data_IF_233458376562
#
_entry.id   IF_233458376562
#
_cell.length_a   1.000
_cell.length_b   1.000
_cell.length_c   1.000
_cell.angle_alpha   90.00
_cell.angle_beta   90.00
_cell.angle_gamma   90.00
#
_symmetry.space_group_name_H-M   'P 1'
#
loop_
_entity.id
_entity.type
_entity.pdbx_description
1 polymer ?
#
# COMPACT_ATOMS: atom_id res chain seq x y z
N UNK A 1 34.69 2.75 -1.59
CA UNK A 1 33.84 3.80 -2.66
C UNK A 1 32.74 3.47 -2.55
N UNK A 2 31.87 3.97 -1.53
CA UNK A 2 29.80 3.63 -2.19
C UNK A 2 29.42 4.80 -3.05
N UNK A 3 28.26 4.81 -3.16
CA UNK A 3 27.49 4.51 -2.99
C UNK A 3 26.03 3.50 -3.48
N UNK A 4 25.41 3.00 -2.71
CA UNK A 4 24.04 2.40 -2.70
C UNK A 4 22.80 2.87 -2.51
N UNK A 5 21.93 3.52 -3.14
CA UNK A 5 20.46 3.69 -2.60
C UNK A 5 19.75 4.59 -1.60
N UNK A 6 19.99 5.68 -2.25
CA UNK A 6 18.85 6.77 -1.29
C UNK A 6 17.64 6.72 -1.48
N UNK A 7 16.88 6.97 -0.74
CA UNK A 7 15.34 6.55 -1.09
C UNK A 7 14.78 7.70 -1.71
N UNK A 8 14.40 7.74 -3.05
CA UNK A 8 13.70 9.35 -2.97
C UNK A 8 12.05 9.17 -2.92
N UNK A 9 11.71 9.38 -2.00
CA UNK A 9 10.07 9.83 -1.85
C UNK A 9 10.92 11.62 -1.28
N UNK A 10 10.30 12.21 -2.32
CA UNK A 10 10.61 13.70 -2.57
C UNK A 10 10.59 14.53 -0.65
N UNK A 11 11.35 14.81 -0.36
CA UNK A 11 11.08 15.32 1.25
C UNK A 11 11.05 16.95 1.62
N UNK A 12 10.41 17.47 2.44
CA UNK A 12 10.43 18.67 2.95
C UNK A 12 10.76 18.29 4.57
N UNK A 13 12.11 19.60 4.83
CA UNK A 13 12.83 19.54 6.24
C UNK A 13 12.27 20.57 6.66
N UNK A 14 11.13 21.00 7.39
CA UNK A 14 10.63 21.95 7.70
C UNK A 14 11.79 22.45 9.18
N UNK A 15 12.44 23.61 8.73
CA UNK A 15 13.46 23.93 9.83
C UNK A 15 13.17 25.47 10.72
N UNK A 16 13.14 25.22 12.09
CA UNK A 16 13.54 26.41 13.10
C UNK A 16 14.52 26.87 14.04
N UNK A 17 14.69 27.96 14.31
CA UNK A 17 16.43 27.91 15.19
C UNK A 17 16.22 29.57 15.87
N UNK A 18 16.77 29.63 16.78
CA UNK A 18 16.99 30.75 17.38
C UNK A 18 18.18 31.75 16.70
N UNK A 19 17.82 32.85 17.35
CA UNK A 19 18.98 33.44 16.54
C UNK A 19 20.69 33.41 16.25
N UNK A 20 21.45 33.32 15.63
CA UNK A 20 22.40 32.58 15.42
C UNK A 20 23.12 31.33 15.66
N UNK A 21 21.98 30.43 15.31
CA UNK A 21 22.07 28.87 15.13
C UNK A 21 23.07 28.80 14.36
N UNK A 22 24.18 27.77 14.52
CA UNK A 22 25.44 27.55 13.45
C UNK A 22 24.87 26.42 12.00
N UNK A 23 25.11 26.27 11.24
CA UNK A 23 24.68 25.53 9.61
C UNK A 23 24.97 23.85 10.79
N UNK A 24 26.51 24.01 11.39
CA UNK A 24 26.99 22.88 11.51
C UNK A 24 25.35 22.43 12.27
N UNK A 25 24.66 23.03 13.02
CA UNK A 25 23.86 22.59 14.40
C UNK A 25 22.56 22.01 13.94
N UNK A 26 22.42 22.94 12.56
CA UNK A 26 21.05 22.91 11.61
C UNK A 26 20.86 21.10 11.02
N UNK A 27 22.71 20.99 10.49
CA UNK A 27 22.94 19.93 9.55
C UNK A 27 22.83 18.48 9.97
N UNK A 28 23.52 18.78 11.70
CA UNK A 28 23.54 17.53 12.17
C UNK A 28 22.25 17.19 12.83
N UNK A 29 21.10 18.00 13.19
CA UNK A 29 19.81 17.35 13.31
C UNK A 29 18.98 17.08 12.19
N UNK A 30 19.23 17.32 11.19
CA UNK A 30 18.39 16.89 9.90
C UNK A 30 18.92 15.52 9.98
N UNK A 31 20.38 15.30 9.51
CA UNK A 31 21.05 14.59 9.46
C UNK A 31 20.81 13.27 10.32
N UNK A 32 21.07 13.83 11.85
CA UNK A 32 20.34 12.82 12.80
C UNK A 32 18.99 12.08 12.69
N UNK A 33 17.87 13.34 12.08
CA UNK A 33 16.74 12.84 12.41
C UNK A 33 16.71 11.61 11.03
N UNK A 34 16.75 12.18 10.20
CA UNK A 34 16.80 11.06 8.27
C UNK A 34 17.18 9.56 8.40
N UNK A 35 18.25 10.15 9.58
CA UNK A 35 19.29 8.53 9.59
C UNK A 35 18.20 7.64 10.83
N UNK A 36 17.85 8.49 11.84
CA UNK A 36 17.19 8.16 12.64
C UNK A 36 15.61 7.35 12.03
N UNK A 37 15.14 7.98 11.30
CA UNK A 37 14.24 7.74 10.62
C UNK A 37 14.35 6.20 9.14
N UNK A 38 15.51 5.90 8.76
CA UNK A 38 15.82 5.54 7.52
C UNK A 38 15.61 6.36 6.73
N UNK A 39 15.34 7.49 6.22
CA UNK A 39 15.59 8.43 5.37
C UNK A 39 16.87 8.78 4.66
N UNK A 40 17.15 8.87 3.30
CA UNK A 40 18.05 9.63 2.64
C UNK A 40 17.86 10.98 2.81
N UNK A 41 19.58 11.71 2.74
CA UNK A 41 20.03 12.72 2.62
C UNK A 41 19.22 13.39 1.27
N UNK A 42 19.76 12.91 -0.08
CA UNK A 42 19.56 12.95 -0.99
C UNK A 42 17.97 13.01 -1.53
N UNK A 43 17.15 12.39 -0.75
CA UNK A 43 15.64 13.10 -0.65
C UNK A 43 15.39 14.03 -0.60
N UNK A 44 16.15 14.81 0.44
CA UNK A 44 15.79 16.10 0.67
C UNK A 44 15.75 16.96 -1.06
N UNK A 45 14.59 17.94 -0.75
CA UNK A 45 14.43 18.70 -1.79
C UNK A 45 14.25 20.15 -1.64
N UNK A 46 13.66 20.42 -0.20
CA UNK A 46 14.14 21.77 0.21
C UNK A 46 13.94 22.07 1.61
N UNK A 47 14.88 22.90 2.37
CA UNK A 47 14.19 23.08 3.47
C UNK A 47 13.46 24.41 3.56
N UNK A 48 12.23 24.21 4.77
CA UNK A 48 11.00 25.24 5.04
C UNK A 48 11.22 26.17 6.32
N UNK A 49 11.16 26.69 6.30
CA UNK A 49 11.03 27.81 7.54
C UNK A 49 9.58 28.50 7.33
N UNK A 50 9.40 29.31 8.64
CA UNK A 50 8.86 30.59 8.37
C UNK A 50 9.72 32.17 8.17
N UNK A 51 9.14 32.99 7.40
CA UNK A 51 9.11 34.58 7.28
C UNK A 51 10.55 35.04 7.85
N UNK A 52 10.11 35.15 9.05
CA UNK A 52 11.04 36.00 9.98
C UNK A 52 12.03 35.35 10.23
N UNK A 53 12.22 34.26 9.96
CA UNK A 53 13.64 32.95 9.94
C UNK A 53 14.33 33.07 8.66
N UNK A 54 14.05 33.53 7.68
CA UNK A 54 14.66 33.51 6.04
C UNK A 54 15.73 33.76 6.14
N UNK A 55 16.04 34.83 6.86
CA UNK A 55 17.47 35.31 6.51
C UNK A 55 18.84 34.93 8.05
N UNK A 56 18.04 33.69 8.29
CA UNK A 56 18.79 33.14 9.57
C UNK A 56 20.43 32.52 8.85
N UNK A 57 21.19 32.48 9.14
CA UNK A 57 22.87 32.28 8.32
C UNK A 57 22.89 30.93 9.05
N UNK A 58 22.43 30.22 9.77
CA UNK A 58 22.56 28.55 9.97
C UNK A 58 21.09 28.08 8.91
N UNK A 59 20.34 28.23 8.74
CA UNK A 59 19.10 27.89 7.83
C UNK A 59 19.76 27.94 6.54
N UNK A 60 20.09 29.24 5.99
CA UNK A 60 20.28 29.54 4.81
C UNK A 60 21.61 28.64 4.66
N UNK A 61 22.58 28.40 5.25
CA UNK A 61 24.00 27.71 4.80
C UNK A 61 24.10 26.24 5.28
N UNK A 62 23.01 25.77 5.75
CA UNK A 62 22.21 24.55 5.89
C UNK A 62 21.66 23.69 4.30
N UNK A 63 20.41 24.99 4.06
CA UNK A 63 20.42 24.74 2.64
C UNK A 63 21.13 24.40 1.81
N UNK A 64 21.77 25.51 1.35
CA UNK A 64 23.29 25.30 0.52
C UNK A 64 24.13 24.42 1.08
N UNK A 65 24.42 23.58 2.13
CA UNK A 65 24.76 22.10 2.56
C UNK A 65 24.21 21.01 1.92
N UNK A 66 22.83 21.04 1.71
CA UNK A 66 22.39 20.21 1.26
C UNK A 66 21.95 20.56 -0.25
N UNK A 67 22.25 21.37 -0.85
CA UNK A 67 22.06 21.65 -2.35
C UNK A 67 21.00 21.93 -2.65
N UNK A 68 19.92 22.21 -1.71
CA UNK A 68 18.31 22.43 -1.53
C UNK A 68 17.80 23.89 -1.50
N UNK A 69 16.84 24.67 -2.09
CA UNK A 69 16.23 25.75 -1.81
C UNK A 69 15.80 25.78 -0.48
N UNK A 70 15.89 26.89 0.19
CA UNK A 70 15.33 27.27 1.23
C UNK A 70 13.72 27.74 1.44
N UNK A 71 12.89 27.22 1.39
CA UNK A 71 11.07 27.95 1.47
C UNK A 71 11.08 28.66 2.64
N UNK A 72 10.49 29.69 2.35
CA UNK A 72 9.84 30.52 3.15
C UNK A 72 8.32 30.93 3.49
N UNK A 73 7.75 30.83 4.47
CA UNK A 73 5.90 30.67 4.72
C UNK A 73 5.56 31.83 5.40
N UNK A 74 4.72 32.76 4.90
CA UNK A 74 3.92 33.32 6.21
C UNK A 74 3.65 32.45 7.63
N UNK A 75 3.81 33.60 8.77
CA UNK A 75 3.59 32.88 9.46
C UNK A 75 1.98 32.68 9.70
N UNK A 76 0.75 33.47 9.30
CA UNK A 76 -0.75 33.25 8.76
C UNK A 76 -0.91 31.71 8.49
N UNK A 77 -0.09 31.45 7.28
CA UNK A 77 -0.72 30.42 6.59
C UNK A 77 0.20 29.06 7.53
N UNK A 78 1.49 29.40 8.05
CA UNK A 78 1.96 28.24 9.11
C UNK A 78 0.90 28.47 9.98
N UNK A 79 -0.01 29.28 10.80
CA UNK A 79 -0.75 29.13 11.39
C UNK A 79 -2.13 28.45 11.32
N UNK A 80 -2.31 28.27 10.35
CA UNK A 80 -3.67 27.46 9.64
C UNK A 80 -3.57 26.18 9.18
N UNK A 81 -2.36 25.46 9.25
CA UNK A 81 -2.22 24.33 9.40
C UNK A 81 -2.08 23.66 11.03
N UNK A 82 -2.73 22.92 11.01
CA UNK A 82 -3.09 21.76 11.37
C UNK A 82 -1.90 20.84 11.94
N UNK A 83 -0.95 21.15 13.53
CA UNK A 83 0.64 20.23 13.92
C UNK A 83 -0.09 19.23 15.12
N UNK A 84 0.80 18.31 15.14
CA UNK A 84 0.77 17.57 16.24
C UNK A 84 1.01 17.59 17.52
N UNK A 85 2.14 18.86 17.38
CA UNK A 85 2.54 19.43 18.39
C UNK A 85 2.96 20.71 18.62
N UNK A 86 1.54 21.33 18.64
CA UNK A 86 1.83 23.12 19.16
C UNK A 86 2.36 23.29 20.02
N UNK A 87 3.05 24.79 20.54
CA UNK A 87 3.08 25.39 21.43
C UNK A 87 3.23 26.87 21.44
N UNK A 88 2.13 27.28 22.46
CA UNK A 88 2.01 28.78 22.54
C UNK A 88 3.84 29.95 22.80
N UNK A 89 4.60 29.34 23.00
CA UNK A 89 5.73 30.25 23.23
C UNK A 89 6.18 30.29 21.75
N UNK A 90 5.79 29.40 21.19
CA UNK A 90 6.25 29.00 19.22
C UNK A 90 5.08 30.59 19.04
N UNK A 91 3.50 30.24 18.95
CA UNK A 91 2.60 31.24 18.60
C UNK A 91 3.47 32.39 18.87
N UNK A 92 3.25 32.49 19.66
CA UNK A 92 3.80 33.99 20.58
C UNK A 92 4.82 35.12 19.92
N UNK A 93 5.46 34.07 19.32
CA UNK A 93 6.92 34.40 18.90
C UNK A 93 7.34 34.50 17.69
N UNK A 94 6.81 33.15 16.58
CA UNK A 94 6.91 33.19 15.34
C UNK A 94 5.60 33.59 14.22
N UNK A 95 4.47 33.41 15.46
CA UNK A 95 2.87 33.64 14.92
C UNK A 95 2.82 32.36 14.33
N UNK A 96 3.17 31.51 14.67
CA UNK A 96 2.89 30.02 14.57
C UNK A 96 2.92 28.52 15.82
N UNK A 97 1.94 27.94 15.73
CA UNK A 97 2.32 27.06 17.16
C UNK A 97 3.52 26.02 16.64
N UNK A 98 4.49 26.10 15.65
CA UNK A 98 5.08 24.94 15.17
C UNK A 98 5.68 25.70 13.64
N UNK A 99 7.19 26.02 13.88
CA UNK A 99 7.40 26.21 12.57
C UNK A 99 7.63 25.42 12.00
N UNK A 100 8.76 24.09 12.58
CA UNK A 100 9.41 22.90 11.96
C UNK A 100 7.86 22.07 11.21
N UNK A 101 7.17 21.82 11.97
CA UNK A 101 5.98 20.80 11.50
C UNK A 101 5.35 21.87 10.37
N UNK A 102 4.75 22.90 10.73
CA UNK A 102 3.86 23.79 9.80
C UNK A 102 4.65 23.62 8.50
N UNK A 103 5.78 24.18 8.68
CA UNK A 103 6.88 24.87 7.21
C UNK A 103 7.07 23.25 6.31
N UNK A 104 7.24 21.85 7.32
CA UNK A 104 7.52 20.72 6.70
C UNK A 104 6.04 20.56 5.91
N UNK A 105 4.73 21.03 6.29
CA UNK A 105 3.48 20.38 5.64
C UNK A 105 2.72 21.38 4.53
N UNK A 106 3.56 22.75 4.47
CA UNK A 106 3.14 23.96 4.06
C UNK A 106 2.71 23.74 2.40
N UNK A 107 3.77 22.33 1.73
CA UNK A 107 3.41 21.68 0.43
C UNK A 107 2.48 21.23 0.16
N UNK A 108 1.65 20.74 1.44
CA UNK A 108 0.44 19.76 1.17
C UNK A 108 0.84 18.24 1.37
N UNK A 109 2.17 17.81 1.86
CA UNK A 109 2.53 16.39 2.21
C UNK A 109 2.24 15.99 3.74
N UNK A 110 3.06 14.68 3.50
CA UNK A 110 2.78 14.26 4.96
C UNK A 110 3.42 14.23 6.08
N UNK A 111 3.35 13.67 7.55
CA UNK A 111 4.29 14.53 8.22
C UNK A 111 5.48 13.09 8.45
N UNK A 112 6.22 12.78 8.17
CA UNK A 112 6.96 11.22 8.41
C UNK A 112 7.74 11.68 9.85
N UNK A 113 8.43 12.73 10.11
CA UNK A 113 9.23 12.86 11.64
C UNK A 113 8.67 13.87 11.95
N UNK A 114 7.54 14.04 13.38
CA UNK A 114 7.34 15.15 14.30
C UNK A 114 9.09 15.48 14.46
N UNK A 115 8.80 16.54 15.20
CA UNK A 115 9.12 17.35 15.81
C UNK A 115 10.45 17.35 16.51
N UNK A 116 11.55 17.44 16.18
CA UNK A 116 12.52 17.14 17.13
C UNK A 116 13.78 18.33 17.23
N UNK A 117 14.72 18.40 17.91
CA UNK A 117 14.98 19.57 18.81
C UNK A 117 16.71 19.14 19.08
N UNK A 118 17.64 20.29 18.53
CA UNK A 118 18.47 19.91 19.63
C UNK A 118 18.74 21.05 20.23
N UNK A 119 19.84 22.00 20.84
CA UNK A 119 20.15 23.53 21.49
C UNK A 119 19.28 24.26 20.92
N UNK A 120 19.54 24.83 19.69
CA UNK A 120 19.03 25.76 19.51
C UNK A 120 18.04 25.84 18.11
N UNK A 121 18.07 24.25 17.38
CA UNK A 121 17.42 24.19 16.52
C UNK A 121 16.14 23.59 16.71
N UNK A 122 14.78 23.37 15.68
CA UNK A 122 14.38 22.01 15.70
C UNK A 122 14.14 22.05 14.04
N UNK A 123 13.91 20.67 13.81
CA UNK A 123 13.31 20.16 12.83
C UNK A 123 12.25 19.49 12.21
N UNK A 124 11.37 18.97 11.34
CA UNK A 124 10.60 17.24 11.01
C UNK A 124 10.28 17.62 9.63
N UNK A 125 10.15 16.50 9.48
CA UNK A 125 10.37 15.91 8.02
C UNK A 125 8.75 15.28 7.41
N UNK A 126 8.80 15.82 6.63
CA UNK A 126 7.61 15.80 5.50
C UNK A 126 7.74 15.17 4.47
N UNK A 127 6.66 14.47 3.50
CA UNK A 127 6.35 14.44 1.93
C UNK A 127 6.35 15.52 1.23
N UNK A 128 7.02 15.69 0.21
CA UNK A 128 6.69 17.08 -0.84
C UNK A 128 5.51 17.28 -1.13
N UNK A 129 4.75 15.91 -1.54
CA UNK A 129 3.49 16.35 -2.10
C UNK A 129 2.55 14.79 -1.38
N UNK A 130 1.22 15.21 -1.00
CA UNK A 130 0.67 13.86 -0.71
C UNK A 130 0.88 12.26 -1.68
N UNK A 131 0.74 11.12 -0.95
CA UNK A 131 0.27 10.60 -1.70
C UNK A 131 -0.81 10.31 -2.78
N UNK A 132 -0.43 9.81 -4.22
CA UNK A 132 -1.90 9.69 -5.03
C UNK A 132 -2.07 7.90 -3.97
N UNK A 133 -3.27 7.99 -3.51
CA UNK A 133 -4.16 6.71 -2.78
C UNK A 133 -5.00 6.28 -3.52
N UNK A 134 -4.97 6.82 -4.46
CA UNK A 134 -6.05 6.60 -6.04
C UNK A 134 -5.50 6.17 -7.16
N UNK A 135 -4.29 6.00 -7.17
CA UNK A 135 -3.64 5.60 -8.44
C UNK A 135 -3.09 3.82 -8.16
N UNK A 136 -3.34 3.03 -9.22
CA UNK A 136 -4.45 1.85 -9.35
C UNK A 136 -3.09 0.91 -10.66
N UNK A 137 -2.85 -0.15 -11.00
CA UNK A 137 -2.03 -0.25 -11.64
C UNK A 137 -2.76 -0.45 -12.93
N UNK A 138 -4.18 -0.71 -12.99
CA UNK A 138 -4.80 -0.74 -14.65
C UNK A 138 -4.62 0.86 -14.93
N UNK A 139 -3.99 1.68 -14.41
CA UNK A 139 -3.57 3.23 -15.06
C UNK A 139 -2.44 3.16 -15.57
N UNK A 140 -0.98 2.06 -15.75
CA UNK A 140 -0.17 1.64 -16.40
C UNK A 140 -0.51 1.33 -18.00
N UNK A 141 -1.73 0.74 -18.21
CA UNK A 141 -2.32 0.28 -18.91
C UNK A 141 -3.16 1.02 -19.79
N UNK A 142 -3.34 1.69 -19.44
CA UNK A 142 -4.72 2.92 -20.33
C UNK A 142 -3.51 3.85 -21.32
N UNK A 143 -4.12 4.00 -22.22
CA UNK A 143 -3.74 4.53 -23.68
C UNK A 143 -3.41 4.14 -24.58
N UNK A 144 -2.83 2.81 -24.66
CA UNK A 144 -1.54 1.80 -25.55
C UNK A 144 -2.00 1.11 -26.44
N UNK A 145 -3.81 0.99 -26.21
CA UNK A 145 -4.53 0.16 -27.60
C UNK A 145 -4.13 -1.48 -27.26
N UNK A 146 -3.92 -1.73 -26.06
CA UNK A 146 -3.72 -3.38 -25.85
C UNK A 146 -2.37 -3.77 -26.14
N UNK A 147 -1.44 -3.15 -26.39
CA UNK A 147 -0.08 -3.59 -27.14
C UNK A 147 1.16 -4.06 -25.72
N UNK A 148 0.94 -3.46 -24.87
CA UNK A 148 2.08 -3.88 -24.01
C UNK A 148 1.74 -5.03 -23.31
N UNK A 149 2.46 -6.06 -22.70
CA UNK A 149 2.70 -7.04 -22.02
C UNK A 149 2.90 -6.46 -20.53
N UNK A 150 1.44 -7.17 -20.24
CA UNK A 150 0.44 -6.52 -18.28
C UNK A 150 1.48 -7.25 -17.74
N UNK A 151 2.41 -6.42 -16.74
CA UNK A 151 2.77 -6.88 -15.67
C UNK A 151 2.45 -5.87 -14.64
N UNK A 152 1.99 -5.14 -14.96
CA UNK A 152 1.15 -3.84 -13.64
C UNK A 152 -0.26 -4.50 -13.38
N UNK A 153 -0.43 -5.26 -13.52
CA UNK A 153 -1.84 -5.60 -13.04
C UNK A 153 -1.64 -7.03 -12.56
N UNK A 154 -2.29 -7.71 -11.55
CA UNK A 154 -1.97 -9.26 -10.39
C UNK A 154 -2.84 -9.70 -11.32
N UNK A 155 -3.73 -9.95 -11.91
CA UNK A 155 -4.43 -11.15 -12.81
C UNK A 155 -3.82 -12.05 -13.25
N UNK A 156 -4.34 -13.12 -13.11
CA UNK A 156 -3.74 -14.70 -13.34
C UNK A 156 -3.76 -14.74 -14.94
N UNK A 157 -2.77 -15.06 -15.75
CA UNK A 157 -3.01 -14.76 -17.18
C UNK A 157 -3.99 -15.88 -17.63
N UNK A 158 -4.44 -16.02 -18.67
CA UNK A 158 -5.47 -16.80 -19.23
C UNK A 158 -6.62 -17.30 -18.89
N UNK A 159 -6.89 -16.27 -17.83
CA UNK A 159 -8.31 -16.07 -16.77
C UNK A 159 -9.73 -15.22 -17.75
N UNK A 160 -10.47 -15.31 -17.23
CA UNK A 160 -11.48 -15.86 -16.72
C UNK A 160 -11.24 -17.76 -17.63
N UNK A 161 -11.67 -18.98 -16.71
CA UNK A 161 -11.11 -20.09 -17.46
C UNK A 161 -12.34 -20.17 -18.29
N UNK A 162 -12.86 -21.15 -19.84
CA UNK A 162 -13.84 -21.30 -20.28
C UNK A 162 -15.06 -21.72 -19.70
N UNK A 163 -15.10 -22.98 -18.76
CA UNK A 163 -16.37 -22.91 -18.13
C UNK A 163 -16.70 -21.94 -16.71
N UNK A 164 -16.11 -21.30 -16.31
CA UNK A 164 -16.86 -20.23 -15.91
C UNK A 164 -17.39 -19.10 -16.84
N UNK A 165 -16.80 -18.53 -17.56
CA UNK A 165 -17.09 -17.59 -18.72
C UNK A 165 -18.70 -18.18 -19.01
N UNK A 166 -18.75 -19.45 -19.10
CA UNK A 166 -20.10 -20.14 -19.55
C UNK A 166 -21.37 -20.28 -18.58
N UNK A 167 -20.74 -20.62 -17.01
CA UNK A 167 -21.33 -20.74 -16.08
C UNK A 167 -21.94 -18.95 -15.68
N UNK A 168 -21.29 -17.79 -16.17
CA UNK A 168 -21.33 -16.40 -16.32
C UNK A 168 -22.57 -16.09 -17.58
N UNK A 169 -22.06 -16.77 -18.70
CA UNK A 169 -23.21 -16.04 -19.54
C UNK A 169 -24.48 -17.31 -19.89
N UNK A 170 -24.67 -18.27 -18.79
CA UNK A 170 -25.86 -19.05 -19.15
C UNK A 170 -26.67 -18.14 -17.40
N UNK A 171 -25.94 -17.28 -16.71
CA UNK A 171 -26.76 -16.19 -15.90
C UNK A 171 -27.83 -15.13 -16.50
N UNK A 172 -27.40 -15.17 -17.60
CA UNK A 172 -27.69 -13.85 -18.30
C UNK A 172 -29.61 -13.86 -18.75
N UNK A 173 -29.75 -14.96 -18.68
CA UNK A 173 -31.15 -15.69 -18.55
C UNK A 173 -32.50 -14.74 -17.79
N UNK A 174 -31.51 -15.06 -16.36
CA UNK A 174 -31.84 -14.32 -14.92
C UNK A 174 -31.86 -12.95 -14.72
N UNK A 175 -31.42 -12.42 -15.71
CA UNK A 175 -31.46 -10.31 -15.48
C UNK A 175 -32.37 -9.63 -14.91
N UNK A 176 -33.69 -10.50 -15.77
CA UNK A 176 -34.85 -9.61 -15.12
C UNK A 176 -35.48 -9.75 -13.69
N UNK A 177 -34.63 -10.54 -12.67
CA UNK A 177 -34.85 -10.57 -11.37
C UNK A 177 -33.84 -9.77 -10.60
N UNK A 178 -34.24 -9.67 -9.62
CA UNK A 178 -33.49 -9.24 -8.73
C UNK A 178 -32.73 -10.50 -7.79
N UNK A 179 -31.46 -9.74 -7.66
CA UNK A 179 -30.44 -10.97 -7.42
C UNK A 179 -30.82 -11.73 -5.61
N UNK A 180 -30.67 -12.89 -6.02
CA UNK A 180 -30.68 -13.43 -4.19
C UNK A 180 -29.36 -14.58 -4.07
N UNK A 181 -28.48 -13.88 -3.04
CA UNK A 181 -27.48 -14.19 -2.82
C UNK A 181 -27.53 -15.23 -1.60
N UNK A 182 -28.48 -16.11 -1.55
CA UNK A 182 -28.66 -16.79 -0.09
C UNK A 182 -27.70 -18.16 -0.86
N UNK A 183 -27.69 -18.19 -1.79
CA UNK A 183 -26.94 -19.93 -2.27
C UNK A 183 -25.08 -19.79 -2.47
N UNK A 184 -24.68 -18.59 -3.02
CA UNK A 184 -23.40 -18.21 -3.14
C UNK A 184 -23.05 -18.07 -1.69
N UNK A 185 -23.68 -17.45 -0.87
CA UNK A 185 -23.60 -16.74 0.50
C UNK A 185 -23.01 -18.32 1.37
N UNK A 186 -24.17 -19.29 1.20
CA UNK A 186 -23.62 -20.90 1.82
C UNK A 186 -22.70 -21.32 1.36
N UNK A 187 -22.45 -21.07 0.33
CA UNK A 187 -21.22 -22.08 -0.90
C UNK A 187 -20.05 -21.17 -0.06
N UNK A 188 -19.70 -20.01 0.05
CA UNK A 188 -18.43 -19.48 0.59
C UNK A 188 -18.61 -20.12 2.01
N UNK A 189 -19.74 -19.92 3.14
CA UNK A 189 -19.72 -20.17 4.22
C UNK A 189 -19.17 -21.76 4.22
N UNK A 190 -19.85 -22.51 3.61
CA UNK A 190 -19.01 -24.11 3.47
C UNK A 190 -17.75 -24.22 3.01
N UNK A 191 -17.23 -23.38 1.98
CA UNK A 191 -15.77 -23.56 1.47
C UNK A 191 -14.81 -23.26 3.23
N UNK A 192 -15.51 -22.38 3.92
CA UNK A 192 -14.78 -21.93 4.67
C UNK A 192 -14.96 -22.81 6.20
N UNK A 193 -16.07 -23.70 6.57
CA UNK A 193 -16.05 -24.22 7.47
C UNK A 193 -17.06 -23.12 8.66
N UNK A 194 -17.54 -21.95 7.74
CA UNK A 194 -18.38 -21.17 8.81
C UNK A 194 -19.55 -21.09 8.51
N UNK A 195 -20.63 -20.84 9.82
CA UNK A 195 -22.15 -20.55 9.32
C UNK A 195 -21.88 -19.19 8.16
N UNK A 196 -23.42 -19.47 8.10
CA UNK A 196 -23.51 -18.09 6.51
C UNK A 196 -23.70 -16.85 7.47
N UNK A 197 -24.26 -16.43 8.57
CA UNK A 197 -24.37 -15.25 9.23
C UNK A 197 -22.69 -14.49 9.59
N UNK A 198 -21.64 -15.20 9.40
CA UNK A 198 -20.58 -14.76 9.36
C UNK A 198 -19.72 -14.29 8.09
N UNK A 199 -20.71 -14.79 6.90
CA UNK A 199 -20.66 -14.18 5.70
C UNK A 199 -21.30 -12.79 5.35
N UNK A 200 -20.23 -11.85 4.08
CA UNK A 200 -21.30 -10.83 3.58
C UNK A 200 -20.52 -10.89 2.38
N UNK A 201 -21.54 -11.02 1.17
CA UNK A 201 -20.91 -10.42 0.09
C UNK A 201 -21.07 -9.39 -0.60
N UNK A 202 -19.73 -9.04 -1.27
CA UNK A 202 -19.19 -7.70 -1.44
C UNK A 202 -19.18 -7.37 -3.45
N UNK A 203 -19.50 -6.28 -3.87
CA UNK A 203 -18.77 -5.87 -5.10
C UNK A 203 -17.29 -5.66 -5.29
N UNK A 204 -16.80 -6.69 -5.01
CA UNK A 204 -15.42 -6.70 -4.62
C UNK A 204 -14.86 -6.22 -3.47
N UNK A 205 -14.07 -6.76 -3.16
CA UNK A 205 -12.81 -6.22 -1.82
C UNK A 205 -13.04 -4.83 -1.53
N UNK A 206 -13.44 -4.16 -2.49
CA UNK A 206 -13.16 -2.05 -2.73
C UNK A 206 -14.77 -1.89 -1.94
N UNK A 207 -15.54 -2.30 -2.48
CA UNK A 207 -16.88 -2.19 -1.48
C UNK A 207 -16.68 -2.40 -0.33
N UNK A 208 -16.10 -3.53 0.43
CA UNK A 208 -15.91 -4.25 1.82
C UNK A 208 -14.89 -3.05 2.42
N UNK A 209 -13.80 -2.27 1.91
CA UNK A 209 -13.03 -1.42 2.73
C UNK A 209 -14.05 0.13 2.94
N UNK A 210 -14.69 0.24 1.84
CA UNK A 210 -15.58 1.13 2.15
C UNK A 210 -16.88 1.07 3.23
N UNK A 211 -17.74 -0.03 3.44
CA UNK A 211 -18.33 -0.63 4.08
C UNK A 211 -17.42 -0.60 5.66
N UNK A 212 -16.10 -0.95 5.53
CA UNK A 212 -15.52 -0.64 7.34
C UNK A 212 -15.37 0.55 7.25
N UNK A 213 -14.92 1.16 6.54
CA UNK A 213 -14.70 2.67 6.88
C UNK A 213 -15.65 3.58 7.07
N UNK A 214 -17.07 3.36 7.12
CA UNK A 214 -18.28 4.18 7.22
C UNK A 214 -18.71 3.31 8.62
N UNK A 215 -19.27 2.10 8.82
CA UNK A 215 -20.12 1.56 9.39
C UNK A 215 -19.59 0.70 10.87
N UNK A 216 -18.00 0.94 11.21
CA UNK A 216 -17.28 0.33 12.10
C UNK A 216 -16.94 1.43 13.42
N UNK A 217 -16.74 2.60 12.27
CA UNK A 217 -16.63 3.74 13.70
C UNK A 217 -15.26 4.04 14.35
N UNK A 218 -14.17 3.80 13.60
CA UNK A 218 -12.76 3.69 13.69
C UNK A 218 -12.71 5.48 14.71
N UNK A 219 -11.89 5.41 15.80
CA UNK A 219 -11.38 6.78 16.60
C UNK A 219 -9.41 6.65 15.87
N UNK A 220 -9.12 5.78 16.03
CA UNK A 220 -7.49 5.95 15.99
C UNK A 220 -7.40 4.29 14.45
N UNK A 221 -7.87 4.37 13.36
CA UNK A 221 -7.14 3.61 12.72
C UNK A 221 -5.75 3.67 12.20
N UNK A 222 -5.52 2.44 12.11
CA UNK A 222 -4.09 2.09 11.79
C UNK A 222 -3.61 1.31 10.27
N UNK A 223 -3.52 1.71 9.51
CA UNK A 223 -2.96 0.83 7.92
C UNK A 223 -1.51 0.92 8.06
N UNK A 224 -1.53 -0.67 7.81
CA UNK A 224 0.27 -0.91 7.79
C UNK A 224 0.73 -0.63 6.32
N UNK A 225 1.82 0.16 6.12
CA UNK A 225 2.81 -0.04 4.83
C UNK A 225 3.86 -0.32 4.78
N UNK A 226 4.12 -0.57 3.39
CA UNK A 226 3.64 -0.31 2.26
C UNK A 226 2.53 -1.34 1.78
N UNK A 227 1.25 -0.68 1.42
CA UNK A 227 0.27 -1.90 1.13
C UNK A 227 -1.09 -1.12 0.11
N UNK A 228 -1.44 -2.12 -0.76
CA UNK A 228 -2.87 -1.75 -1.38
C UNK A 228 -3.64 -0.48 -0.78
N UNK A 229 -3.63 0.98 -1.44
CA UNK A 229 -3.98 1.88 -1.21
C UNK A 229 -5.24 2.26 -0.38
N UNK A 230 -6.00 1.61 -1.13
CA UNK A 230 -8.09 2.00 -1.29
C UNK A 230 -7.91 1.62 0.26
N UNK A 231 -7.96 0.92 1.22
CA UNK A 231 -8.20 1.17 2.75
C UNK A 231 -7.77 2.40 3.45
N UNK A 232 -6.67 3.20 3.19
CA UNK A 232 -6.80 4.35 3.81
C UNK A 232 -7.28 4.94 3.08
N UNK A 233 -7.53 5.10 2.01
CA UNK A 233 -8.18 6.16 0.79
C UNK A 233 -9.66 6.13 1.44
N UNK A 234 -10.51 4.90 1.55
CA UNK A 234 -11.70 4.68 1.79
C UNK A 234 -11.87 5.03 3.46
N UNK A 235 -10.95 5.14 3.99
CA UNK A 235 -10.77 5.49 5.92
C UNK A 235 -10.87 7.21 5.40
N UNK A 236 -9.99 7.85 4.58
CA UNK A 236 -9.98 9.01 4.83
C UNK A 236 -11.10 9.94 4.06
N UNK A 237 -11.82 9.48 3.09
CA UNK A 237 -12.90 9.29 2.82
C UNK A 237 -14.20 9.52 3.46
N UNK A 238 -14.12 8.30 4.61
CA UNK A 238 -15.30 8.67 5.58
C UNK A 238 -15.05 9.65 7.06
N UNK A 239 -13.86 10.06 7.11
CA UNK A 239 -13.23 11.51 7.42
C UNK A 239 -12.41 11.03 8.41
N UNK A 240 -11.88 9.88 8.40
CA UNK A 240 -10.80 9.55 9.63
C UNK A 240 -9.46 10.21 9.01
N UNK A 241 -8.81 10.27 10.34
CA UNK A 241 -7.46 10.49 10.55
C UNK A 241 -6.70 8.80 10.49
N UNK A 242 -6.32 8.95 9.90
CA UNK A 242 -5.61 7.33 9.36
C UNK A 242 -4.10 7.64 10.11
N UNK A 243 -3.51 6.51 10.83
CA UNK A 243 -1.91 6.67 11.02
C UNK A 243 -1.10 5.38 10.30
N UNK A 244 -0.03 5.68 10.18
CA UNK A 244 0.62 4.91 8.97
C UNK A 244 1.59 3.71 10.13
N UNK A 245 1.73 2.52 9.83
CA UNK A 245 2.60 1.43 10.12
C UNK A 245 3.40 1.40 9.38
N UNK A 246 4.79 2.14 8.35
CA UNK A 246 5.17 1.82 7.89
C UNK A 246 6.61 1.04 7.93
N UNK A 247 6.49 -0.46 7.62
CA UNK A 247 7.42 -1.61 7.48
C UNK A 247 8.31 -0.76 6.71
N UNK A 248 9.68 -1.55 6.80
CA UNK A 248 11.69 -0.96 6.22
C UNK A 248 11.83 -1.92 5.25
N UNK A 249 12.37 -1.82 4.23
CA UNK A 249 13.04 -2.59 3.52
C UNK A 249 13.66 -3.36 4.12
N UNK A 250 14.66 -2.98 4.98
CA UNK A 250 15.83 -3.27 6.08
C UNK A 250 15.63 -4.76 6.52
N UNK A 251 14.10 -4.98 7.39
CA UNK A 251 13.87 -5.83 7.76
C UNK A 251 12.82 -6.88 7.00
N UNK A 252 13.21 -6.97 5.41
CA UNK A 252 12.30 -7.55 4.66
C UNK A 252 10.49 -6.98 4.43
N UNK A 253 10.35 -6.02 4.85
CA UNK A 253 8.63 -5.82 5.14
C UNK A 253 8.20 -6.14 5.85
N UNK A 254 8.81 -7.25 6.94
CA UNK A 254 7.93 -7.75 7.86
C UNK A 254 7.05 -6.69 8.83
N UNK A 255 6.08 -7.28 9.51
CA UNK A 255 5.74 -7.00 9.94
C UNK A 255 5.81 -7.15 11.60
N UNK A 256 6.46 -6.31 12.07
CA UNK A 256 6.84 -6.75 13.85
C UNK A 256 5.06 -6.28 14.30
N UNK A 257 4.58 -6.96 14.95
CA UNK A 257 3.56 -6.70 15.64
C UNK A 257 3.45 -5.59 16.52
N UNK A 258 4.78 -5.28 17.44
CA UNK A 258 5.12 -4.26 18.39
C UNK A 258 5.12 -3.05 17.68
N UNK A 259 5.28 -2.55 16.66
CA UNK A 259 4.76 -1.19 16.24
C UNK A 259 3.53 -0.57 15.67
N UNK A 260 2.75 -1.74 16.39
CA UNK A 260 1.16 -1.58 15.86
C UNK A 260 1.11 -0.75 17.42
N UNK A 261 0.56 0.67 17.46
CA UNK A 261 0.09 1.23 18.81
C UNK A 261 -1.24 0.16 19.35
N UNK A 262 -0.94 0.08 20.77
CA UNK A 262 -1.66 -0.40 21.68
C UNK A 262 -3.27 -0.22 21.37
N UNK A 263 -3.28 1.24 21.70
CA UNK A 263 -5.08 1.87 21.04
C UNK A 263 -5.47 1.95 19.97
N UNK A 264 -4.60 1.33 19.44
CA UNK A 264 -5.39 1.40 17.66
C UNK A 264 -6.72 0.71 17.51
N UNK A 265 -7.77 1.22 17.39
CA UNK A 265 -9.42 0.30 17.42
C UNK A 265 -9.31 -0.03 16.24
N UNK A 266 -8.96 0.18 15.23
CA UNK A 266 -9.04 -0.96 13.66
C UNK A 266 -7.52 -0.76 13.65
N UNK A 267 -6.87 -2.24 12.75
CA UNK A 267 -5.66 -2.65 11.96
C UNK A 267 -5.93 -2.76 10.87
N UNK A 268 -5.10 -2.47 9.52
CA UNK A 268 -5.52 -3.05 8.24
C UNK A 268 -3.75 -3.44 8.13
N UNK A 269 -4.04 -4.55 7.28
CA UNK A 269 -2.82 -5.46 6.98
C UNK A 269 -3.24 -6.46 5.56
N UNK A 270 -2.65 -5.96 4.71
CA UNK A 270 -2.67 -7.52 3.48
C UNK A 270 -2.06 -8.82 3.92
N UNK A 271 -2.43 -9.93 2.95
CA UNK A 271 -1.52 -10.97 3.78
C UNK A 271 -2.40 -12.03 2.20
N UNK A 272 -1.32 -12.13 1.53
CA UNK A 272 0.06 -11.56 1.25
C UNK A 272 0.29 -9.98 0.74
N UNK A 273 0.85 -8.91 1.46
CA UNK A 273 0.93 -7.84 1.33
C UNK A 273 0.88 -7.31 -0.21
N UNK A 274 0.20 -6.51 -0.98
CA UNK A 274 0.55 -5.84 -2.24
C UNK A 274 1.15 -4.62 -2.15
N UNK A 275 2.77 -4.11 -2.27
CA UNK A 275 3.35 -4.36 -3.15
C UNK A 275 4.57 -5.54 -2.98
N UNK A 276 4.50 -5.67 -1.43
CA UNK A 276 5.87 -6.23 -1.22
C UNK A 276 5.80 -7.78 -1.43
N UNK A 277 5.03 -8.33 -1.09
CA UNK A 277 4.51 -9.81 -1.40
C UNK A 277 4.86 -11.08 -0.04
N UNK A 278 5.16 -9.93 0.73
CA UNK A 278 5.29 -10.76 2.07
C UNK A 278 4.19 -11.38 2.18
N UNK A 279 4.35 -12.56 2.77
CA UNK A 279 3.21 -13.42 3.89
C UNK A 279 3.72 -13.13 4.83
N UNK A 280 3.12 -12.66 6.19
CA UNK A 280 3.26 -12.58 7.58
C UNK A 280 2.89 -13.74 8.06
N UNK A 281 3.23 -14.26 8.94
CA UNK A 281 2.89 -15.71 9.93
C UNK A 281 1.24 -15.04 10.68
N UNK A 282 0.65 -15.77 10.71
CA UNK A 282 -0.72 -15.88 10.91
C UNK A 282 -0.55 -15.58 12.73
N UNK A 283 0.10 -16.47 13.22
CA UNK A 283 0.24 -16.09 14.58
C UNK A 283 0.41 -14.66 15.08
N UNK A 284 1.70 -13.70 14.58
CA UNK A 284 1.74 -12.44 14.30
C UNK A 284 0.52 -11.47 14.08
N UNK A 285 -0.09 -11.50 13.01
CA UNK A 285 -1.41 -11.04 13.00
C UNK A 285 -2.36 -11.35 13.36
N UNK A 286 -2.36 -12.13 13.95
CA UNK A 286 -4.01 -12.64 14.99
C UNK A 286 -3.11 -12.19 16.76
N UNK A 287 -2.14 -12.06 16.95
CA UNK A 287 -1.64 -11.12 18.14
C UNK A 287 -2.05 -9.92 18.31
N UNK A 288 -2.09 -9.32 17.12
CA UNK A 288 -2.34 -7.75 16.89
C UNK A 288 -4.25 -8.08 17.70
N UNK A 289 -4.58 -8.85 17.80
CA UNK A 289 -6.56 -9.06 18.10
C UNK A 289 -6.22 -8.86 19.76
N UNK A 290 -7.36 -7.88 19.79
CA UNK A 290 -7.75 -7.14 21.41
C UNK A 290 -8.84 -6.84 21.67
N UNK A 291 -9.58 -6.98 23.08
CA UNK A 291 -11.09 -6.54 23.04
C UNK A 291 -11.12 -5.32 22.42
N UNK A 292 -12.18 -4.73 21.87
CA UNK A 292 -12.31 -3.74 21.14
C UNK A 292 -11.24 -3.45 20.08
N UNK A 293 -10.78 -4.13 19.20
CA UNK A 293 -9.77 -3.70 18.21
C UNK A 293 -10.68 -4.36 17.32
N UNK A 294 -10.77 -3.96 16.49
CA UNK A 294 -11.30 -4.71 14.42
C UNK A 294 -9.62 -4.76 13.74
N UNK A 295 -9.37 -6.04 13.65
CA UNK A 295 -8.40 -6.87 12.98
C UNK A 295 -8.47 -7.20 11.07
N UNK A 296 -8.70 -5.80 10.05
CA UNK A 296 -8.84 -6.77 9.07
C UNK A 296 -7.64 -6.68 8.23
N UNK A 297 -7.76 -7.99 7.54
CA UNK A 297 -6.88 -9.14 6.98
C UNK A 297 -7.29 -9.09 5.77
N UNK A 298 -6.71 -8.28 4.55
CA UNK A 298 -6.96 -8.72 2.93
C UNK A 298 -6.51 -9.46 2.50
N UNK A 299 -6.83 -10.38 2.37
CA UNK A 299 -6.54 -11.90 2.27
C UNK A 299 -6.79 -12.25 -0.01
N UNK A 300 -6.89 -11.00 -0.37
CA UNK A 300 -7.31 -10.84 -1.63
C UNK A 300 -6.13 -11.64 -2.82
N UNK A 301 -4.88 -12.23 -2.17
CA UNK A 301 -4.28 -12.84 -3.00
C UNK A 301 -4.04 -13.90 -2.15
N UNK A 302 -4.42 -14.69 -1.49
CA UNK A 302 -4.06 -15.90 -0.75
C UNK A 302 -4.39 -17.46 -1.36
N UNK A 303 -5.55 -16.94 -2.47
CA UNK A 303 -5.52 -18.25 -3.42
C UNK A 303 -4.46 -18.44 -4.54
N UNK A 304 -3.68 -17.14 -4.46
CA UNK A 304 -1.89 -17.77 -5.28
C UNK A 304 -0.57 -18.27 -4.41
N UNK A 305 -1.55 -18.26 -3.08
CA UNK A 305 -0.29 -19.10 -2.05
C UNK A 305 -0.33 -20.41 -1.88
N UNK A 306 0.15 -21.59 -2.48
CA UNK A 306 -0.23 -22.70 -2.23
C UNK A 306 -0.80 -23.13 -0.39
N UNK A 307 -1.65 -23.89 -0.72
CA UNK A 307 -2.10 -24.67 0.41
C UNK A 307 -2.92 -23.48 1.30
N UNK A 308 -3.10 -21.92 0.59
CA UNK A 308 -3.68 -21.01 1.42
C UNK A 308 -2.61 -20.57 3.03
N UNK A 309 -1.31 -21.27 3.20
CA UNK A 309 -0.54 -21.16 4.43
C UNK A 309 -0.69 -19.98 4.77
N UNK A 310 -0.55 -19.59 6.47
CA UNK A 310 -0.87 -18.64 7.15
C UNK A 310 -2.51 -17.63 6.72
N UNK A 311 -3.20 -18.56 5.85
CA UNK A 311 -4.94 -17.70 6.07
C UNK A 311 -4.97 -17.72 6.96
N UNK A 312 -5.98 -16.97 7.31
CA UNK A 312 -6.84 -16.44 9.06
C UNK A 312 -8.44 -16.69 8.19
N UNK A 313 -8.73 -16.84 7.01
CA UNK A 313 -10.27 -17.49 6.63
C UNK A 313 -10.38 -18.37 7.47
N UNK A 314 -11.51 -18.52 8.15
CA UNK A 314 -12.04 -19.60 8.68
C UNK A 314 -12.10 -19.54 10.04
N UNK A 315 -10.89 -18.96 10.75
CA UNK A 315 -10.57 -18.35 12.15
C UNK A 315 -11.79 -17.93 12.70
N UNK A 316 -12.17 -18.29 13.77
CA UNK A 316 -13.11 -17.73 14.72
C UNK A 316 -12.64 -17.61 16.02
N UNK A 317 -11.71 -18.04 16.34
CA UNK A 317 -10.43 -17.92 18.14
C UNK A 317 -10.09 -16.55 17.94
N UNK A 318 -9.74 -15.72 17.14
CA UNK A 318 -9.49 -14.04 16.74
C UNK A 318 -10.64 -13.06 16.98
N UNK A 319 -10.40 -12.59 18.25
CA UNK A 319 -11.35 -11.19 18.56
C UNK A 319 -11.13 -10.28 17.30
N UNK A 320 -12.58 -10.39 17.12
CA UNK A 320 -12.65 -8.88 16.33
C UNK A 320 -12.12 -9.12 14.60
N UNK A 321 -11.37 -10.07 14.30
CA UNK A 321 -10.78 -10.72 13.18
C UNK A 321 -11.87 -10.50 12.18
N UNK A 322 -12.13 -9.42 10.68
CA UNK A 322 -12.28 -9.55 9.66
C UNK A 322 -11.47 -9.66 8.57
N UNK A 323 -12.30 -10.90 7.76
CA UNK A 323 -10.91 -11.14 6.46
C UNK A 323 -11.56 -11.30 5.39
N UNK A 324 -10.54 -10.26 4.23
CA UNK A 324 -11.54 -9.96 2.74
C UNK A 324 -10.89 -10.86 1.79
N UNK A 325 -11.96 -11.74 1.29
CA UNK A 325 -11.17 -12.24 -0.15
C UNK A 325 -11.66 -11.56 -1.61
N UNK A 326 -10.99 -11.95 -2.07
CA UNK A 326 -11.30 -11.68 -3.69
C UNK A 326 -11.39 -12.65 -4.56
N UNK A 327 -12.18 -12.80 -5.67
CA UNK A 327 -11.91 -13.73 -6.83
C UNK A 327 -11.62 -12.83 -7.63
N UNK A 328 -11.28 -11.84 -7.71
CA UNK A 328 -11.06 -11.24 -8.92
C UNK A 328 -9.67 -11.10 -9.86
N UNK A 329 -8.68 -11.77 -8.72
CA UNK A 329 -6.97 -11.55 -9.16
C UNK A 329 -6.86 -13.24 -9.33
N UNK A 330 -7.33 -14.36 -8.61
CA UNK A 330 -7.35 -15.41 -9.31
C UNK A 330 -7.83 -15.76 -10.09
N UNK A 331 -9.35 -15.45 -10.67
CA UNK A 331 -10.25 -16.24 -11.76
C UNK A 331 -10.41 -15.03 -13.05
N UNK A 332 -9.64 -13.66 -12.60
CA UNK A 332 -9.75 -12.73 -13.85
C UNK A 332 -11.30 -12.58 -14.10
N UNK A 333 -12.04 -12.61 -12.49
CA UNK A 333 -13.36 -11.43 -12.48
C UNK A 333 -13.29 -9.81 -11.98
N UNK A 334 -11.82 -9.34 -12.63
CA UNK A 334 -11.80 -7.92 -11.85
C UNK A 334 -12.99 -6.92 -12.77
N UNK A 335 -13.41 -6.98 -14.44
CA UNK A 335 -14.94 -6.44 -14.69
C UNK A 335 -15.66 -6.53 -13.54
N UNK A 336 -15.66 -8.04 -13.63
CA UNK A 336 -17.24 -8.45 -12.75
C UNK A 336 -17.87 -7.91 -11.33
N UNK A 337 -16.74 -7.49 -10.53
CA UNK A 337 -16.54 -6.90 -9.50
C UNK A 337 -17.17 -8.34 -7.98
N UNK A 338 -16.25 -8.78 -7.52
CA UNK A 338 -16.95 -9.75 -6.61
C UNK A 338 -15.70 -10.30 -5.82
N UNK A 339 -16.30 -10.39 -4.17
CA UNK A 339 -15.52 -10.37 -3.39
C UNK A 339 -16.68 -11.07 -1.99
N UNK A 340 -16.17 -10.87 -0.86
CA UNK A 340 -16.52 -11.29 0.23
C UNK A 340 -15.67 -10.83 1.76
N UNK A 341 -16.95 -10.60 2.61
CA UNK A 341 -16.26 -10.55 3.95
C UNK A 341 -16.54 -12.14 4.66
N UNK A 342 -15.49 -12.00 5.78
CA UNK A 342 -15.59 -13.26 7.05
C UNK A 342 -15.36 -12.25 8.28
N UNK A 343 -16.61 -12.41 8.84
CA UNK A 343 -16.17 -12.06 10.60
C UNK A 343 -17.02 -12.25 11.53
N UNK A 344 -17.36 -11.70 12.84
CA UNK A 344 -18.23 -12.30 13.71
C UNK A 344 -19.56 -11.48 13.64
N UNK A 345 -20.90 -12.45 13.27
CA UNK A 345 -22.09 -12.04 13.00
C UNK A 345 -22.77 -10.95 13.05
N UNK A 346 -22.08 -10.22 14.78
CA UNK A 346 -22.40 -8.67 14.76
C UNK A 346 -21.29 -7.53 14.03
N UNK A 347 -20.39 -8.23 13.39
CA UNK A 347 -19.74 -6.98 12.51
C UNK A 347 -20.58 -7.25 11.18
N UNK A 348 -20.60 -8.53 10.35
CA UNK A 348 -21.27 -8.61 9.70
C UNK A 348 -22.67 -8.08 9.32
N UNK A 349 -23.38 -7.98 10.51
CA UNK A 349 -24.65 -7.36 10.80
C UNK A 349 -24.87 -5.63 10.15
N UNK A 350 -23.64 -5.18 10.90
CA UNK A 350 -23.11 -3.80 10.60
C UNK A 350 -22.78 -3.26 9.33
N UNK A 351 -21.74 -4.35 8.67
CA UNK A 351 -21.45 -4.13 7.38
C UNK A 351 -23.06 -4.35 6.41
N UNK A 352 -23.82 -5.42 6.67
CA UNK A 352 -24.87 -5.35 6.12
C UNK A 352 -26.08 -4.41 5.70
N UNK A 353 -26.16 -3.51 7.13
CA UNK A 353 -27.12 -2.64 7.35
C UNK A 353 -26.45 -1.26 6.76
N UNK A 354 -25.02 -1.19 6.23
CA UNK A 354 -24.37 0.14 5.58
C UNK A 354 -24.28 -0.39 4.05
N UNK A 355 -24.56 -2.13 4.01
CA UNK A 355 -24.84 -1.98 2.39
C UNK A 355 -25.97 -1.43 1.55
N UNK A 356 -25.51 -0.90 0.21
CA UNK A 356 -26.73 -0.93 -0.76
C UNK A 356 -27.30 -2.14 -0.63
N UNK A 357 -29.05 -1.77 -1.00
CA UNK A 357 -29.39 -3.11 -1.75
C UNK A 357 -29.18 -3.39 -2.58
N UNK A 358 -28.89 -5.18 -3.14
CA UNK A 358 -28.81 -5.73 -4.45
C UNK A 358 -27.11 -5.24 -4.94
N UNK A 359 -25.95 -5.16 -3.92
CA UNK A 359 -24.59 -4.71 -4.00
C UNK A 359 -24.39 -5.79 -5.73
N UNK A 360 -24.39 -6.69 -5.07
CA UNK A 360 -23.70 -8.07 -5.97
C UNK A 360 -24.74 -8.45 -7.11
N UNK A 361 -24.42 -8.26 -8.61
CA UNK A 361 -25.66 -8.95 -9.41
C UNK A 361 -25.64 -10.04 -9.68
N UNK A 362 -26.52 -10.65 -10.45
CA UNK A 362 -26.98 -12.44 -10.18
C UNK A 362 -25.45 -12.94 -11.22
N UNK A 363 -25.03 -12.26 -11.87
CA UNK A 363 -23.60 -12.98 -12.43
C UNK A 363 -22.34 -12.79 -11.65
N UNK A 364 -22.12 -11.98 -10.58
CA UNK A 364 -21.18 -12.04 -9.77
C UNK A 364 -21.47 -13.19 -8.63
N UNK A 365 -23.01 -13.24 -8.19
CA UNK A 365 -23.36 -14.19 -7.73
C UNK A 365 -22.94 -15.66 -8.03
N UNK A 366 -23.17 -16.40 -8.79
CA UNK A 366 -22.79 -17.08 -10.13
C UNK A 366 -21.61 -17.50 -10.22
N UNK A 367 -21.16 -16.43 -10.54
CA UNK A 367 -19.40 -16.83 -10.18
C UNK A 367 -18.86 -16.78 -8.66
N UNK A 368 -19.28 -16.27 -7.88
CA UNK A 368 -19.32 -16.65 -6.22
C UNK A 368 -19.35 -18.06 -6.06
N UNK A 369 -20.62 -18.08 -6.28
CA UNK A 369 -20.31 -19.76 -6.42
C UNK A 369 -20.16 -21.16 -6.70
N UNK A 370 -19.50 -20.71 -8.22
CA UNK A 370 -19.03 -21.51 -8.64
C UNK A 370 -17.36 -21.42 -8.39
N UNK A 371 -16.46 -20.42 -8.42
CA UNK A 371 -15.37 -20.36 -7.70
C UNK A 371 -15.27 -21.28 -6.46
N UNK A 372 -16.02 -21.21 -5.35
CA UNK A 372 -15.84 -21.73 -4.41
C UNK A 372 -16.02 -23.25 -4.12
N UNK A 373 -16.36 -23.74 -5.57
CA UNK A 373 -16.54 -25.34 -5.78
C UNK A 373 -15.42 -26.07 -5.93
N UNK A 374 -15.42 -27.87 -5.23
CA UNK A 374 -14.09 -27.84 -4.43
C UNK A 374 -13.12 -28.35 -6.37
N UNK A 375 -13.85 -28.70 -7.38
CA UNK A 375 -13.03 -28.67 -8.46
C UNK A 375 -12.52 -27.10 -8.50
N UNK A 376 -13.21 -26.14 -8.22
CA UNK A 376 -12.65 -24.96 -8.67
C UNK A 376 -11.32 -24.44 -7.56
N UNK A 377 -11.63 -24.90 -6.75
CA UNK A 377 -10.75 -24.43 -5.40
C UNK A 377 -9.46 -25.55 -5.58
N UNK A 378 -9.53 -26.76 -6.14
CA UNK A 378 -8.27 -27.45 -7.01
C UNK A 378 -7.57 -27.01 -8.00
N UNK A 379 -8.60 -26.47 -8.96
CA UNK A 379 -7.45 -25.37 -9.67
C UNK A 379 -7.44 -24.48 -9.60
N UNK A 380 -7.55 -23.69 -8.40
CA UNK A 380 -6.79 -22.55 -8.05
C UNK A 380 -5.59 -23.18 -6.89
N UNK A 381 -5.54 -23.90 -6.56
CA UNK A 381 -4.61 -24.78 -5.54
C UNK A 381 -3.33 -25.08 -6.58
N UNK A 382 -3.66 -25.68 -8.18
CA UNK A 382 -2.92 -26.15 -9.19
C UNK A 382 -2.34 -25.07 -9.41
N UNK A 383 -2.85 -23.87 -9.88
CA UNK A 383 -2.33 -22.56 -10.61
C UNK A 383 -1.63 -22.12 -9.11
N UNK A 384 -1.77 -21.95 -8.12
CA UNK A 384 -0.81 -21.37 -7.02
C UNK A 384 0.81 -21.90 -6.72
N UNK A 385 0.57 -23.13 -7.29
CA UNK A 385 1.95 -24.34 -6.81
C UNK A 385 2.21 -23.29 -8.55
N UNK A 386 1.83 -23.29 -9.24
CA UNK A 386 2.35 -23.03 -11.06
C UNK A 386 2.91 -21.69 -10.68
N UNK A 387 2.51 -20.92 -9.98
CA UNK A 387 2.77 -19.04 -9.72
C UNK A 387 4.24 -19.18 -8.47
N UNK A 388 4.05 -20.50 -7.94
CA UNK A 388 5.13 -20.65 -7.22
C UNK A 388 6.83 -20.82 -8.08
N UNK A 389 6.15 -21.46 -9.03
CA UNK A 389 7.50 -22.34 -9.57
C UNK A 389 8.09 -20.73 -10.79
N UNK A 390 6.98 -20.49 -11.10
CA UNK A 390 6.85 -19.39 -12.06
C UNK A 390 7.73 -18.18 -11.07
N UNK A 391 7.86 -17.54 -10.45
CA UNK A 391 7.79 -16.64 -9.19
C UNK A 391 9.48 -17.15 -8.48
N UNK A 392 9.29 -18.47 -8.67
CA UNK A 392 10.93 -18.80 -8.67
C UNK A 392 11.92 -18.61 -9.71
N UNK A 393 11.65 -18.98 -10.95
CA UNK A 393 11.96 -18.63 -12.40
C UNK A 393 11.99 -16.90 -12.54
N UNK A 394 11.27 -16.25 -12.00
CA UNK A 394 11.55 -14.69 -12.05
C UNK A 394 12.89 -14.26 -10.94
N UNK A 395 12.32 -14.93 -9.99
CA UNK A 395 13.63 -14.25 -9.21
C UNK A 395 14.79 -14.85 -9.13
N UNK A 396 15.18 -16.37 -9.87
CA UNK A 396 16.62 -16.31 -10.66
C UNK A 396 17.17 -15.50 -10.95
N UNK A 397 16.06 -15.34 -11.91
CA UNK A 397 16.40 -14.35 -13.13
C UNK A 397 16.60 -12.97 -13.18
N UNK A 398 15.99 -12.47 -11.59
CA UNK A 398 16.40 -10.63 -11.62
C UNK A 398 17.56 -11.12 -10.29
N UNK A 399 17.84 -12.11 -9.97
CA UNK A 399 19.19 -12.49 -9.44
C UNK A 399 20.90 -12.11 -10.10
N UNK A 400 20.94 -12.44 -11.21
CA UNK A 400 21.85 -11.87 -12.60
C UNK A 400 22.08 -10.49 -12.50
N UNK A 401 21.33 -9.73 -12.35
CA UNK A 401 21.64 -8.29 -12.09
C UNK A 401 22.19 -7.54 -10.96
N UNK A 402 22.94 -7.06 -10.80
CA UNK A 402 23.47 -6.42 -10.03
C UNK A 402 22.86 -5.05 -9.45
N UNK A 403 22.29 -4.59 -9.97
CA UNK A 403 21.56 -3.40 -9.94
C UNK A 403 20.58 -3.12 -9.67
N UNK A 404 19.71 -4.75 -9.18
CA UNK A 404 18.53 -5.36 -8.84
C UNK A 404 18.62 -5.22 -7.60
N UNK A 405 17.46 -4.81 -6.52
CA UNK A 405 17.38 -5.26 -5.30
C UNK A 405 16.06 -6.17 -4.85
N UNK A 406 16.07 -7.30 -4.26
CA UNK A 406 14.28 -7.99 -4.03
C UNK A 406 14.72 -7.76 -2.31
N UNK A 407 13.33 -7.21 -2.18
CA UNK A 407 13.64 -7.27 -0.46
C UNK A 407 12.36 -8.08 -0.18
N UNK A 408 12.94 -8.97 0.98
CA UNK A 408 12.12 -9.58 1.69
C UNK A 408 12.00 -10.78 0.81
N UNK A 409 10.85 -12.00 1.65
CA UNK A 409 10.59 -13.37 0.59
C UNK A 409 9.19 -13.35 -0.12
N UNK A 410 8.91 -13.13 -1.45
CA UNK A 410 7.66 -12.96 -2.23
C UNK A 410 7.04 -14.45 -2.34
N UNK A 411 5.81 -14.11 -2.04
CA UNK A 411 4.86 -14.96 -1.72
C UNK A 411 3.48 -15.06 -2.94
N UNK A 412 3.20 -14.25 -2.62
CA UNK A 412 1.92 -13.42 -4.02
C UNK A 412 2.39 -13.98 -5.37
N UNK A 413 1.77 -13.38 -6.24
CA UNK A 413 1.95 -13.66 -7.66
C UNK A 413 2.40 -12.03 -8.31
N UNK A 414 3.48 -11.46 -7.37
CA UNK A 414 4.19 -10.61 -7.85
C UNK A 414 5.24 -10.17 -7.19
N UNK A 415 6.50 -9.78 -7.55
CA UNK A 415 7.31 -9.31 -6.97
C UNK A 415 8.08 -8.03 -6.54
N UNK A 416 8.12 -7.37 -5.42
CA UNK A 416 8.70 -6.22 -5.74
C UNK A 416 10.52 -5.55 -5.84
N UNK A 417 10.60 -4.91 -6.51
CA UNK A 417 12.21 -4.74 -6.86
C UNK A 417 12.38 -3.61 -6.45
N UNK A 418 13.82 -3.04 -6.38
CA UNK A 418 14.45 -1.85 -5.90
C UNK A 418 15.33 -1.54 -7.11
N UNK A 419 15.43 -0.97 -8.07
CA UNK A 419 16.39 -0.10 -8.74
C UNK A 419 16.98 1.06 -8.90
N UNK A 420 17.78 1.66 -8.86
CA UNK A 420 18.59 3.09 -9.42
C UNK A 420 17.59 3.54 -10.34
N UNK A 421 16.99 4.80 -10.13
CA UNK A 421 16.23 5.48 -11.75
C UNK A 421 15.50 4.38 -12.14
N UNK A 422 14.44 3.72 -11.13
CA UNK A 422 13.54 3.11 -11.50
C UNK A 422 12.16 3.71 -12.05
N UNK A 423 12.08 5.14 -11.93
CA UNK A 423 10.93 5.87 -12.98
C UNK A 423 11.71 5.88 -15.00
N UNK A 424 12.60 6.33 -14.72
CA UNK A 424 13.46 6.19 -16.04
C UNK A 424 12.96 4.63 -16.42
N UNK A 425 13.85 3.55 -15.90
CA UNK A 425 14.11 2.45 -16.24
C UNK A 425 12.33 1.54 -16.76
N UNK A 426 11.44 2.15 -15.87
CA UNK A 426 10.03 1.71 -16.21
C UNK A 426 9.51 2.42 -17.33
N UNK A 427 9.96 3.49 -18.04
CA UNK A 427 9.63 4.95 -19.13
C UNK A 427 10.22 3.79 -20.27
N UNK A 428 11.65 3.27 -20.25
CA UNK A 428 12.13 2.37 -21.25
C UNK A 428 11.46 1.02 -21.07
N UNK A 429 11.30 0.83 -20.37
CA UNK A 429 10.35 -0.96 -20.26
C UNK A 429 9.04 -0.95 -21.37
N UNK A 430 8.10 0.32 -20.81
CA UNK A 430 7.45 0.63 -21.52
C UNK A 430 7.30 0.83 -23.13
N UNK A 431 8.72 1.78 -23.33
CA UNK A 431 9.07 1.95 -24.86
C UNK A 431 9.43 0.22 -25.07
N UNK A 432 9.93 -0.28 -24.39
CA UNK A 432 10.62 -2.26 -25.21
C UNK A 432 9.05 -3.00 -25.04
N UNK A 433 7.63 -2.34 -24.84
CA UNK A 433 6.87 -2.94 -24.64
C UNK A 433 6.17 -3.75 -23.34
N UNK A 434 6.63 -3.12 -22.35
CA UNK A 434 6.27 -3.76 -21.13
C UNK A 434 5.90 -3.28 -19.82
N UNK A 435 4.89 -3.03 -19.79
CA UNK A 435 3.57 -2.38 -18.54
C UNK A 435 4.31 -2.60 -17.07
N UNK A 436 5.26 -1.88 -16.04
CA UNK A 436 5.36 -2.74 -14.99
C UNK A 436 4.57 -1.91 -14.22
N UNK A 437 4.46 -1.64 -12.86
CA UNK A 437 3.79 -1.09 -11.80
C UNK A 437 4.82 0.20 -11.00
N UNK A 438 4.74 1.30 -11.29
CA UNK A 438 5.04 1.93 -10.00
C UNK A 438 5.39 1.79 -8.92
N UNK A 439 6.28 2.31 -7.77
CA UNK A 439 6.24 2.08 -6.42
C UNK A 439 5.79 3.09 -5.38
N UNK A 440 6.35 4.07 -6.16
CA UNK A 440 6.23 5.76 -5.10
C UNK A 440 4.76 6.04 -4.92
N UNK A 441 3.73 5.43 -5.83
CA UNK A 441 2.15 4.91 -4.82
C UNK A 441 1.53 4.83 -3.83
N UNK A 442 2.13 4.22 -3.31
CA UNK A 442 2.59 2.89 -2.03
C UNK A 442 3.26 3.56 -0.93
N UNK A 443 2.47 4.50 0.03
CA UNK A 443 3.30 4.96 0.97
C UNK A 443 4.43 3.95 1.70
N UNK A 444 5.72 4.66 2.04
CA UNK A 444 6.80 4.24 2.08
C UNK A 444 7.46 3.66 1.27
N UNK A 445 6.57 3.61 -0.32
CA UNK A 445 8.31 3.61 -1.02
C UNK A 445 8.06 4.59 -2.16
N UNK A 446 9.07 4.70 -2.89
CA UNK A 446 9.69 5.88 -3.89
C UNK A 446 9.93 4.94 -5.32
N UNK A 447 10.39 6.33 -5.99
CA UNK A 447 10.31 6.32 -7.59
C UNK A 447 11.59 4.88 -7.95
N UNK A 448 12.20 5.16 -6.98
CA UNK A 448 13.20 3.40 -7.34
C UNK A 448 12.64 2.12 -7.06
N UNK A 449 11.54 2.37 -7.21
CA UNK A 449 10.99 0.68 -6.32
C UNK A 449 9.56 0.29 -7.68
N UNK A 450 9.33 -0.79 -8.39
CA UNK A 450 9.08 -1.65 -9.48
C UNK A 450 8.20 -2.67 -9.05
N UNK A 451 7.03 -3.06 -9.28
CA UNK A 451 5.78 -4.19 -8.71
C UNK A 451 5.60 -4.75 -9.96
N UNK A 452 6.19 -5.79 -10.43
CA UNK A 452 6.69 -6.72 -11.33
C UNK A 452 5.19 -8.18 -10.92
N UNK A 453 4.87 -8.09 -12.10
CA UNK A 453 3.64 -9.24 -11.97
C UNK A 453 4.20 -10.98 -12.16
N UNK A 454 3.86 -11.80 -11.37
CA UNK A 454 4.37 -13.26 -11.97
C UNK A 454 4.09 -13.62 -13.31
N UNK A 455 4.58 -13.79 -14.45
CA UNK A 455 4.23 -14.81 -15.53
C UNK A 455 4.69 -15.98 -15.83
N UNK A 456 4.53 -16.94 -16.38
CA UNK A 456 5.26 -17.59 -17.50
C UNK A 456 6.53 -17.48 -17.76
N UNK A 457 7.06 -18.73 -18.28
CA UNK A 457 8.57 -18.59 -18.17
C UNK A 457 8.81 -18.13 -19.85
N UNK A 458 8.61 -17.74 -20.90
CA UNK A 458 7.92 -17.35 -21.84
C UNK A 458 8.35 -15.68 -22.01
N UNK A 459 7.20 -15.09 -21.16
CA UNK A 459 6.81 -13.72 -20.59
C UNK A 459 8.48 -13.64 -19.98
N UNK A 460 8.29 -13.91 -18.62
CA UNK A 460 9.27 -13.62 -17.84
C UNK A 460 11.01 -14.00 -18.66
N UNK A 461 10.95 -14.32 -19.26
CA UNK A 461 12.35 -14.83 -19.90
C UNK A 461 12.86 -13.50 -21.38
N UNK A 462 11.31 -13.03 -21.78
CA UNK A 462 11.65 -11.62 -22.75
C UNK A 462 11.43 -10.45 -21.39
N UNK A 463 10.56 -10.39 -20.72
CA UNK A 463 11.09 -9.33 -19.52
C UNK A 463 12.53 -9.10 -19.31
N UNK A 464 13.11 -10.13 -18.47
CA UNK A 464 14.36 -10.00 -18.54
C UNK A 464 15.35 -9.39 -19.48
N UNK A 465 15.07 -9.85 -20.48
CA UNK A 465 15.65 -9.20 -21.78
C UNK A 465 15.53 -7.70 -22.02
N UNK A 466 14.25 -7.17 -21.90
CA UNK A 466 13.76 -6.02 -21.99
C UNK A 466 14.33 -5.10 -20.80
N UNK A 467 14.98 -5.84 -19.30
CA UNK A 467 15.40 -5.40 -18.46
C UNK A 467 16.80 -5.11 -18.93
N UNK A 468 17.25 -6.10 -19.13
CA UNK A 468 18.92 -5.84 -19.39
C UNK A 468 19.26 -4.64 -20.04
N UNK A 469 18.41 -4.65 -21.30
CA UNK A 469 18.34 -3.13 -22.44
C UNK A 469 18.15 -1.95 -21.56
N UNK A 470 17.24 -2.07 -20.86
CA UNK A 470 16.66 -0.73 -20.02
C UNK A 470 17.76 -0.25 -19.22
N UNK A 471 18.36 -1.06 -18.85
CA UNK A 471 19.87 -1.33 -16.86
C UNK A 471 21.23 -0.51 -18.20
N UNK A 472 21.20 -1.04 -19.15
CA UNK A 472 22.30 -0.61 -20.15
C UNK A 472 22.60 0.64 -20.31
N UNK A 473 21.09 1.14 -20.94
CA UNK A 473 20.92 2.49 -21.55
C UNK A 473 21.24 3.27 -20.54
N UNK A 474 21.84 3.32 -19.14
CA UNK A 474 21.79 4.14 -17.81
C UNK A 474 23.31 4.67 -17.94
N UNK A 475 24.23 3.57 -18.46
CA UNK A 475 25.11 3.39 -18.11
C UNK A 475 26.40 4.54 -19.15
N UNK A 476 25.70 4.99 -19.82
CA UNK A 476 26.84 5.89 -20.74
C UNK A 476 26.30 7.33 -20.35
#
# INVERSE_FOLDING_TARGET
MSPVGEYATQLVVGVGGRAGVSVAEVCALVEETLRGAGLAAGAVKALATVESKAGEAGLTGAAERFGVPLLSYPAEELAAIPVPHPSDTVQGAAGTSSVAEAAALAGGGELLVPKRRSVAATCAVATAHPHDLRHHGDAEVRGDGGALVDLAVNVRAHTPPDWLKQRIAASLDALAAYPDGRSARAAVADRHGLPAERVLLTAGAAEAFVLIARALGARRPVVVHPQFTEPEAALRDAGHTVERVVLRAADGFRLDPGAVPEDADLVVVGNPTNPTSVLHPAADLASLARPGRILVVDEAFMDAVPGEREALAGRTDVPGLVVLRSLTKTWGLAGLRIGYVLAEPQVIAKLAAAQPLWPVSTPALVAAEACVAPAALAEAEAAARQIAVDRAHLLAGLAEFEEITVSGVAEGPFVLIQVAGGAEIRTRLRALGFAVRRGDTFPGLDDSWLRLAVRDRATTGSLLQALDHALALTAR
#
